data_IF_381470968245
#
_entry.id   IF_381470968245
#
_cell.length_a   1.000
_cell.length_b   1.000
_cell.length_c   1.000
_cell.angle_alpha   90.00
_cell.angle_beta   90.00
_cell.angle_gamma   90.00
#
_symmetry.space_group_name_H-M   'P 1'
#
loop_
_entity.id
_entity.type
_entity.pdbx_description
1 polymer ?
#
# COMPACT_ATOMS: atom_id res chain seq x y z
N UNK A 1 -24.40 13.93 -44.34
CA UNK A 1 -24.13 13.48 -42.64
C UNK A 1 -24.42 14.49 -42.34
N UNK A 2 -25.15 14.68 -41.29
CA UNK A 2 -25.77 15.94 -40.81
C UNK A 2 -24.99 16.10 -39.15
N UNK A 3 -24.56 17.02 -39.13
CA UNK A 3 -23.65 17.69 -38.02
C UNK A 3 -24.18 17.80 -36.95
N UNK A 4 -24.63 17.25 -35.61
CA UNK A 4 -25.45 17.96 -34.35
C UNK A 4 -24.85 18.84 -34.15
N UNK A 5 -25.83 20.00 -33.90
CA UNK A 5 -24.56 21.30 -33.76
C UNK A 5 -24.34 21.21 -32.42
N UNK A 6 -23.04 21.46 -31.44
CA UNK A 6 -22.26 21.78 -30.23
C UNK A 6 -22.89 22.61 -29.59
N UNK A 7 -24.28 22.05 -28.26
CA UNK A 7 -24.91 22.49 -27.68
C UNK A 7 -23.39 23.93 -26.67
N UNK A 8 -24.21 25.24 -27.03
CA UNK A 8 -23.64 26.48 -26.52
C UNK A 8 -23.68 26.02 -24.71
N UNK A 9 -22.35 25.62 -24.36
CA UNK A 9 -22.78 25.56 -22.76
C UNK A 9 -22.76 26.62 -22.28
N UNK A 10 -23.92 27.77 -21.84
CA UNK A 10 -23.94 29.00 -20.92
C UNK A 10 -22.57 28.38 -19.51
N UNK A 11 -21.92 29.76 -19.12
CA UNK A 11 -21.35 29.42 -18.22
C UNK A 11 -21.96 29.72 -16.94
N UNK A 12 -21.72 28.10 -16.61
CA UNK A 12 -22.55 28.23 -14.79
C UNK A 12 -22.02 28.50 -14.28
N UNK A 13 -22.01 29.64 -13.28
CA UNK A 13 -21.69 30.62 -12.18
C UNK A 13 -21.29 29.49 -10.93
N UNK A 14 -19.60 29.71 -11.08
CA UNK A 14 -19.07 28.63 -10.39
C UNK A 14 -19.32 29.01 -9.16
N UNK A 15 -19.18 27.67 -8.71
CA UNK A 15 -19.86 27.45 -7.45
C UNK A 15 -18.94 28.38 -6.23
N UNK A 16 -19.39 29.20 -5.39
CA UNK A 16 -18.81 29.57 -4.15
C UNK A 16 -17.76 28.90 -3.15
N UNK A 17 -18.74 28.16 -3.10
CA UNK A 17 -18.61 26.94 -1.60
C UNK A 17 -18.42 25.55 -2.09
N UNK A 18 -18.25 24.43 -1.40
CA UNK A 18 -18.36 23.06 -1.56
C UNK A 18 -18.79 22.59 -0.16
N UNK A 19 -20.38 22.25 -0.24
CA UNK A 19 -21.32 21.75 0.49
C UNK A 19 -20.54 20.10 0.25
N UNK A 20 -21.39 19.29 1.06
CA UNK A 20 -21.51 17.79 1.28
C UNK A 20 -22.05 17.36 -0.31
N UNK A 21 -22.93 18.33 -1.04
CA UNK A 21 -23.65 17.28 -2.09
C UNK A 21 -22.61 17.44 -3.14
N UNK A 22 -22.18 18.94 -3.27
CA UNK A 22 -21.27 18.62 -4.14
C UNK A 22 -19.83 18.02 -4.57
N UNK A 23 -19.41 18.07 -3.07
CA UNK A 23 -18.64 16.75 -2.59
C UNK A 23 -18.56 15.12 -3.00
N UNK A 24 -19.65 14.63 -2.91
CA UNK A 24 -20.69 13.48 -3.29
C UNK A 24 -20.81 13.73 -4.21
N UNK A 25 -21.34 14.61 -5.25
CA UNK A 25 -21.10 14.38 -6.46
C UNK A 25 -19.55 14.57 -7.56
N UNK A 26 -18.63 15.13 -6.45
CA UNK A 26 -17.18 14.84 -7.18
C UNK A 26 -16.86 13.83 -7.19
N UNK A 27 -17.03 13.13 -6.04
CA UNK A 27 -16.76 11.80 -5.61
C UNK A 27 -17.18 10.59 -6.65
N UNK A 28 -18.64 10.97 -6.77
CA UNK A 28 -19.37 9.97 -8.05
C UNK A 28 -18.49 10.42 -9.65
N UNK A 29 -18.54 11.37 -9.54
CA UNK A 29 -17.73 12.04 -10.84
C UNK A 29 -16.29 11.05 -11.00
N UNK A 30 -15.65 11.17 -9.97
CA UNK A 30 -14.50 10.61 -9.45
C UNK A 30 -14.04 9.25 -10.05
N UNK A 31 -15.37 8.54 -9.46
CA UNK A 31 -15.95 7.33 -9.81
C UNK A 31 -15.67 6.62 -11.33
N UNK A 32 -16.85 7.73 -12.08
CA UNK A 32 -17.00 7.41 -13.27
C UNK A 32 -15.82 7.57 -14.32
N UNK A 33 -15.07 8.54 -13.60
CA UNK A 33 -13.45 8.94 -14.70
C UNK A 33 -12.84 8.07 -14.55
N UNK A 34 -12.55 7.38 -13.27
CA UNK A 34 -11.59 6.40 -13.02
C UNK A 34 -11.68 5.23 -13.56
N UNK A 35 -13.32 5.05 -13.03
CA UNK A 35 -13.65 3.62 -14.15
C UNK A 35 -13.64 3.84 -15.57
N UNK A 36 -13.71 4.88 -16.33
CA UNK A 36 -13.25 4.82 -17.69
C UNK A 36 -11.84 4.90 -17.95
N UNK A 37 -10.83 4.97 -17.10
CA UNK A 37 -9.37 5.25 -16.98
C UNK A 37 -8.35 4.60 -16.57
N UNK A 38 -9.29 3.21 -15.81
CA UNK A 38 -8.21 2.62 -14.95
C UNK A 38 -7.23 2.15 -15.87
N UNK A 39 -7.39 1.62 -16.71
CA UNK A 39 -6.25 1.17 -17.96
C UNK A 39 -5.41 1.93 -18.08
N UNK A 40 -5.86 3.19 -18.35
CA UNK A 40 -4.47 3.88 -18.60
C UNK A 40 -3.59 4.13 -17.20
N UNK A 41 -4.19 4.91 -16.15
CA UNK A 41 -3.62 4.32 -14.73
C UNK A 41 -3.10 3.05 -14.46
N UNK A 42 -3.64 2.06 -14.84
CA UNK A 42 -2.27 0.76 -14.92
C UNK A 42 -1.18 0.63 -15.45
N UNK A 43 -1.36 1.42 -16.76
CA UNK A 43 -0.21 1.60 -17.55
C UNK A 43 1.19 3.09 -17.10
N UNK A 44 0.56 3.76 -16.13
CA UNK A 44 1.11 4.64 -15.87
C UNK A 44 2.27 4.24 -15.06
N UNK A 45 1.82 3.09 -14.11
CA UNK A 45 2.76 2.63 -12.77
C UNK A 45 3.94 2.03 -13.41
N UNK A 46 5.31 2.71 -12.98
CA UNK A 46 6.82 1.82 -13.78
C UNK A 46 7.32 1.99 -13.06
N UNK A 47 7.18 1.37 -11.73
CA UNK A 47 8.24 1.29 -10.73
C UNK A 47 8.09 -0.30 -9.92
N UNK A 48 9.15 -0.98 -9.76
CA UNK A 48 10.32 -1.47 -10.68
C UNK A 48 9.70 -2.69 -11.75
N UNK A 49 8.40 -3.03 -11.30
CA UNK A 49 7.93 -3.89 -12.43
C UNK A 49 6.12 -3.25 -12.43
N UNK A 50 6.09 -3.25 -13.88
CA UNK A 50 4.67 -2.82 -13.53
C UNK A 50 3.41 -4.21 -12.85
N UNK A 51 3.13 -4.01 -12.14
CA UNK A 51 1.85 -4.68 -11.56
C UNK A 51 0.45 -4.72 -11.92
N UNK A 52 0.85 -3.95 -12.82
CA UNK A 52 -0.27 -3.71 -14.10
C UNK A 52 -1.78 -3.66 -12.85
N UNK A 53 -2.01 -3.11 -12.32
CA UNK A 53 -2.95 -3.25 -11.41
C UNK A 53 -3.86 -1.96 -10.30
N UNK A 54 -2.96 -1.14 -10.61
CA UNK A 54 -2.64 0.29 -9.56
C UNK A 54 -4.25 0.83 -10.01
N UNK A 55 -4.25 1.30 -11.52
CA UNK A 55 -5.83 1.94 -11.68
C UNK A 55 -6.95 0.69 -10.76
N UNK A 56 -7.02 -0.62 -11.17
CA UNK A 56 -7.61 -1.62 -10.61
C UNK A 56 -8.31 -1.30 -9.05
N UNK A 57 -6.96 -0.84 -8.31
CA UNK A 57 -6.95 -1.04 -6.82
C UNK A 57 -7.51 0.50 -6.61
N UNK A 58 -6.99 1.43 -7.07
CA UNK A 58 -7.52 2.55 -6.92
C UNK A 58 -9.44 2.56 -7.03
N UNK A 59 -9.85 1.91 -8.07
CA UNK A 59 -11.05 1.82 -8.79
C UNK A 59 -11.91 1.33 -7.68
N UNK A 60 -11.32 0.34 -7.05
CA UNK A 60 -12.36 -1.18 -6.07
C UNK A 60 -12.21 -0.16 -4.98
N UNK A 61 -11.00 0.68 -4.34
CA UNK A 61 -11.16 1.35 -2.98
C UNK A 61 -11.83 2.71 -3.10
N UNK A 62 -12.03 3.46 -4.61
CA UNK A 62 -12.69 4.41 -4.54
C UNK A 62 -14.42 3.83 -4.77
N UNK A 63 -14.79 2.65 -5.28
CA UNK A 63 -15.80 2.15 -5.27
C UNK A 63 -16.48 2.30 -3.94
N UNK A 64 -15.57 1.57 -2.64
CA UNK A 64 -16.16 1.01 -1.63
C UNK A 64 -16.34 2.64 -0.96
N UNK A 65 -15.47 3.48 -0.90
CA UNK A 65 -15.86 4.87 -0.44
C UNK A 65 -16.81 6.04 -0.55
N UNK A 66 -17.42 5.21 -1.71
CA UNK A 66 -18.84 6.16 -2.55
C UNK A 66 -19.91 5.19 -1.92
N UNK A 67 -20.09 4.09 -1.91
CA UNK A 67 -20.82 2.75 -1.64
C UNK A 67 -22.17 3.65 -0.66
N UNK A 68 -21.60 4.30 0.53
CA UNK A 68 -22.19 4.55 1.95
C UNK A 68 -22.96 6.17 1.78
N UNK A 69 -21.90 6.79 0.45
CA UNK A 69 -22.27 8.37 -0.01
C UNK A 69 -23.43 8.27 -0.97
N UNK A 70 -23.83 7.37 -1.68
CA UNK A 70 -24.80 6.88 -2.51
C UNK A 70 -26.29 7.64 -2.05
N UNK A 71 -26.69 6.50 -0.83
CA UNK A 71 -27.83 7.15 0.36
C UNK A 71 -27.94 8.05 0.89
N UNK A 72 -26.39 9.37 1.19
CA UNK A 72 -26.70 9.84 2.14
C UNK A 72 -27.06 11.15 1.63
N UNK A 73 -27.83 12.46 2.04
CA UNK A 73 -28.38 13.03 2.21
C UNK A 73 -27.90 14.24 2.73
N UNK A 74 -26.71 14.02 3.64
CA UNK A 74 -25.70 14.90 4.27
C UNK A 74 -24.91 15.94 3.03
N UNK A 75 -25.45 17.23 4.04
CA UNK A 75 -25.31 18.56 3.43
C UNK A 75 -24.47 19.26 3.83
N UNK A 76 -23.33 18.66 5.27
CA UNK A 76 -22.02 19.18 5.63
C UNK A 76 -21.06 18.38 5.01
N UNK A 77 -20.00 18.91 4.67
CA UNK A 77 -19.18 18.32 3.86
C UNK A 77 -17.95 17.86 4.68
N UNK A 78 -18.00 17.62 6.10
CA UNK A 78 -17.39 16.62 7.15
C UNK A 78 -17.96 15.32 6.74
N UNK A 79 -19.40 15.13 7.19
CA UNK A 79 -20.31 13.94 7.11
C UNK A 79 -19.70 13.21 5.89
N UNK A 80 -19.97 13.81 5.21
CA UNK A 80 -20.19 13.03 3.47
C UNK A 80 -18.23 12.69 3.56
N UNK A 81 -17.03 13.56 3.85
CA UNK A 81 -15.85 13.52 3.87
C UNK A 81 -15.60 12.14 5.13
N UNK A 82 -16.47 12.10 6.14
CA UNK A 82 -16.23 10.90 7.28
C UNK A 82 -16.61 9.35 6.41
N UNK A 83 -17.65 9.33 5.20
CA UNK A 83 -18.17 8.57 5.31
C UNK A 83 -17.57 7.71 3.90
N UNK A 84 -16.39 8.28 3.04
CA UNK A 84 -15.78 8.40 2.06
C UNK A 84 -14.42 7.93 2.79
N UNK A 85 -13.84 8.38 3.75
CA UNK A 85 -12.55 7.91 4.57
C UNK A 85 -12.78 6.56 5.34
N UNK A 86 -14.10 5.92 5.94
CA UNK A 86 -14.58 5.11 6.22
C UNK A 86 -14.30 4.03 5.21
N UNK A 87 -15.55 4.01 4.03
CA UNK A 87 -15.72 2.90 3.05
C UNK A 87 -14.44 3.01 2.31
N UNK A 88 -13.24 3.90 1.94
CA UNK A 88 -12.13 3.97 1.64
C UNK A 88 -11.19 2.89 2.24
N UNK A 89 -11.02 3.03 3.49
CA UNK A 89 -10.25 2.17 4.41
C UNK A 89 -10.96 1.06 4.26
N UNK A 90 -11.95 0.24 4.27
CA UNK A 90 -12.54 -0.82 4.92
C UNK A 90 -12.29 -1.72 3.56
N UNK A 91 -12.48 -0.78 2.34
CA UNK A 91 -12.14 -1.29 0.90
C UNK A 91 -11.11 -1.60 0.18
N UNK A 92 -9.98 -0.84 0.88
CA UNK A 92 -8.57 -0.26 0.59
C UNK A 92 -8.27 -1.57 -0.14
N UNK A 93 -7.52 -1.65 -1.51
CA UNK A 93 -6.72 -2.78 -2.03
C UNK A 93 -5.26 -2.18 -2.52
N UNK A 94 -4.48 -3.24 -2.44
CA UNK A 94 -3.14 -3.02 -2.61
C UNK A 94 -2.43 -1.93 -1.79
N UNK A 95 -1.42 -1.37 -2.28
CA UNK A 95 -0.53 -0.10 -2.07
C UNK A 95 -1.69 1.16 -2.56
N UNK A 96 -1.54 1.28 -3.62
CA UNK A 96 -2.53 2.19 -3.89
C UNK A 96 -3.83 2.62 -3.63
N UNK A 97 -4.66 1.52 -3.13
CA UNK A 97 -5.52 1.83 -2.57
C UNK A 97 -5.52 2.21 -1.23
N UNK A 98 -4.51 1.52 -0.41
CA UNK A 98 -4.13 1.94 0.91
C UNK A 98 -3.79 3.73 1.11
N UNK A 99 -2.80 4.03 -0.04
CA UNK A 99 -2.53 5.02 0.12
C UNK A 99 -3.80 6.10 -0.25
N UNK A 100 -4.59 5.99 -1.12
CA UNK A 100 -5.70 6.82 -1.59
C UNK A 100 -6.94 6.51 -0.19
N UNK A 101 -6.68 5.49 0.95
CA UNK A 101 -7.84 5.62 2.14
C UNK A 101 -6.68 6.29 2.71
N UNK A 102 -5.38 6.85 3.12
CA UNK A 102 -4.50 7.48 4.02
C UNK A 102 -5.46 9.10 3.18
N UNK A 103 -5.57 9.38 2.04
CA UNK A 103 -5.41 10.44 1.69
C UNK A 103 -6.85 11.14 2.38
N UNK A 104 -7.98 9.91 1.87
CA UNK A 104 -9.72 10.17 2.21
C UNK A 104 -9.50 10.57 3.86
N UNK A 105 -9.09 10.21 4.49
CA UNK A 105 -8.84 10.10 6.24
C UNK A 105 -8.10 11.51 6.30
N UNK A 106 -7.30 11.84 5.87
CA UNK A 106 -6.60 13.37 5.68
C UNK A 106 -7.66 14.50 6.22
N UNK A 107 -8.03 14.33 4.49
CA UNK A 107 -8.84 15.11 4.30
C UNK A 107 -10.41 15.29 5.17
N UNK A 108 -10.91 13.92 5.86
CA UNK A 108 -11.47 14.03 6.51
C UNK A 108 -11.34 14.66 8.07
N UNK A 109 -10.32 14.35 8.46
CA UNK A 109 -9.82 15.01 9.77
C UNK A 109 -9.73 16.62 8.93
N UNK A 110 -9.31 16.89 8.22
CA UNK A 110 -9.09 18.66 8.13
C UNK A 110 -10.33 19.13 8.20
N UNK A 111 -11.48 18.64 7.33
CA UNK A 111 -12.46 19.07 7.26
C UNK A 111 -13.20 18.84 8.38
N UNK A 112 -13.49 18.41 9.63
CA UNK A 112 -14.04 17.90 10.45
C UNK A 112 -14.81 18.90 11.48
N UNK A 113 -16.23 18.76 11.12
CA UNK A 113 -17.29 20.33 11.78
C UNK A 113 -17.60 21.16 10.91
N UNK A 114 -16.89 20.89 9.93
CA UNK A 114 -17.39 21.74 8.45
C UNK A 114 -18.52 21.71 7.98
N UNK A 115 -19.54 22.48 7.55
CA UNK A 115 -20.79 22.12 6.89
C UNK A 115 -20.45 22.56 5.28
N UNK A 116 -19.37 23.44 4.66
CA UNK A 116 -19.29 23.95 3.64
C UNK A 116 -17.12 23.96 3.57
N UNK A 117 -16.66 24.52 2.47
CA UNK A 117 -15.74 24.74 2.28
C UNK A 117 -15.53 26.03 1.13
N UNK A 118 -14.80 26.94 1.52
CA UNK A 118 -14.45 27.93 0.11
C UNK A 118 -12.93 27.31 -0.18
N UNK A 119 -12.98 27.75 -1.56
CA UNK A 119 -12.08 27.08 -2.76
C UNK A 119 -10.18 26.99 -1.99
N UNK A 120 -9.81 28.30 -1.58
CA UNK A 120 -8.87 28.30 -0.34
C UNK A 120 -8.94 26.94 0.67
N UNK A 121 -9.79 26.84 1.44
CA UNK A 121 -9.58 25.96 2.60
C UNK A 121 -9.89 24.43 1.57
N UNK A 122 -11.02 24.02 0.91
CA UNK A 122 -10.26 22.93 -0.24
C UNK A 122 -9.12 22.74 -0.34
N UNK A 123 -8.30 23.41 -0.84
CA UNK A 123 -6.99 23.41 -1.53
C UNK A 123 -6.24 23.16 -0.70
N UNK A 124 -6.18 23.93 1.13
CA UNK A 124 -5.20 23.48 2.25
C UNK A 124 -5.71 21.90 2.52
N UNK A 125 -7.16 21.22 2.80
CA UNK A 125 -7.55 20.37 2.62
C UNK A 125 -6.57 19.17 2.05
N UNK A 126 -6.38 19.80 0.90
CA UNK A 126 -5.81 18.73 -0.13
C UNK A 126 -4.65 18.51 0.04
N UNK A 127 -3.78 19.74 0.62
CA UNK A 127 -2.40 19.34 0.67
C UNK A 127 -1.77 19.10 2.12
N UNK A 128 -3.21 18.75 3.19
CA UNK A 128 -2.80 18.05 4.53
C UNK A 128 -3.32 16.83 4.08
N UNK A 129 -3.70 16.90 3.30
CA UNK A 129 -4.02 14.69 3.03
C UNK A 129 -3.08 14.21 2.07
N UNK A 130 -2.26 15.21 1.35
CA UNK A 130 -1.16 14.60 0.83
C UNK A 130 -0.06 14.57 1.70
N UNK A 131 0.24 15.39 2.50
CA UNK A 131 1.40 15.99 3.51
C UNK A 131 1.24 14.69 4.80
N UNK A 132 0.15 14.15 4.64
CA UNK A 132 0.30 13.05 5.99
C UNK A 132 0.63 11.56 4.98
N UNK A 133 1.78 11.36 4.84
CA UNK A 133 2.74 10.32 4.60
C UNK A 133 3.30 10.06 6.25
N UNK A 134 2.95 9.09 7.20
CA UNK A 134 3.29 8.88 8.29
C UNK A 134 5.23 8.88 8.03
N UNK A 135 5.66 9.91 8.36
CA UNK A 135 7.34 9.84 8.63
C UNK A 135 7.71 8.55 9.23
N UNK A 136 8.40 7.72 8.30
CA UNK A 136 9.04 6.34 9.00
C UNK A 136 9.46 6.72 10.34
N UNK A 137 8.93 5.93 11.56
CA UNK A 137 9.31 6.40 12.77
C UNK A 137 10.74 5.69 12.60
N UNK A 138 11.97 6.43 13.26
CA UNK A 138 13.36 5.75 13.23
C UNK A 138 13.19 4.43 13.41
N UNK A 139 13.93 3.55 12.40
CA UNK A 139 13.66 2.20 12.97
C UNK A 139 15.04 2.59 14.67
N UNK A 140 14.75 2.64 15.54
CA UNK A 140 15.47 2.83 16.94
C UNK A 140 16.46 1.46 16.60
N UNK A 141 17.89 1.62 16.14
CA UNK A 141 18.68 0.80 15.89
C UNK A 141 18.66 -0.95 16.89
N UNK A 142 17.64 -0.88 17.06
CA UNK A 142 17.68 -2.61 17.35
C UNK A 142 19.03 -3.10 17.25
N UNK A 143 20.22 -3.28 17.91
CA UNK A 143 21.08 -3.91 17.56
C UNK A 143 20.70 -4.95 17.58
N UNK A 144 21.85 -6.20 16.86
CA UNK A 144 21.64 -7.51 16.94
C UNK A 144 20.41 -7.94 15.65
N UNK A 145 20.69 -8.51 14.95
CA UNK A 145 21.50 -9.79 14.57
C UNK A 145 21.86 -9.59 12.80
N UNK A 146 23.27 -9.12 12.38
CA UNK A 146 23.98 -9.57 11.26
C UNK A 146 24.34 -10.96 11.59
N UNK A 147 23.46 -12.41 10.88
CA UNK A 147 24.05 -13.17 10.67
C UNK A 147 25.23 -13.16 9.83
N UNK A 148 26.58 -13.30 10.49
CA UNK A 148 27.49 -12.82 9.68
C UNK A 148 28.01 -14.61 9.34
N UNK A 149 28.18 -14.81 8.12
CA UNK A 149 28.77 -15.91 7.58
C UNK A 149 30.22 -15.61 7.16
N UNK A 150 31.00 -15.38 8.03
CA UNK A 150 32.17 -15.61 7.97
C UNK A 150 32.70 -16.91 7.86
N UNK A 151 34.11 -17.32 6.95
CA UNK A 151 34.54 -18.51 6.89
C UNK A 151 35.56 -18.78 7.84
N UNK A 152 35.70 -19.91 8.45
CA UNK A 152 36.47 -20.32 9.55
C UNK A 152 37.98 -20.10 9.18
N UNK A 153 38.83 -18.87 9.95
CA UNK A 153 40.18 -18.52 10.06
C UNK A 153 41.16 -19.65 10.42
N UNK A 154 42.11 -19.94 9.70
CA UNK A 154 43.04 -21.16 9.95
C UNK A 154 43.73 -20.75 11.89
N UNK A 155 43.65 -21.47 12.38
CA UNK A 155 44.57 -21.22 13.40
C UNK A 155 46.24 -21.61 13.19
N UNK A 156 46.98 -20.79 13.73
CA UNK A 156 48.26 -20.39 13.67
C UNK A 156 49.36 -22.08 14.22
N UNK A 157 50.32 -22.56 14.15
CA UNK A 157 50.50 -23.80 14.24
C UNK A 157 51.63 -22.99 15.56
N UNK A 158 51.98 -23.64 16.76
CA UNK A 158 52.92 -24.09 17.38
C UNK A 158 54.33 -24.79 17.15
N UNK A 159 55.29 -24.59 17.21
CA UNK A 159 56.60 -25.23 17.03
C UNK A 159 56.76 -26.41 17.85
N UNK A 160 57.74 -27.55 16.90
CA UNK A 160 58.25 -28.58 17.34
C UNK A 160 59.03 -28.70 18.84
N UNK A 161 58.63 -29.90 20.13
CA UNK A 161 59.66 -30.26 20.80
C UNK A 161 59.72 -31.74 20.54
N UNK A 162 61.10 -32.42 20.79
CA UNK A 162 61.54 -33.70 20.18
C UNK A 162 61.31 -34.69 21.59
N UNK A 163 60.80 -36.25 21.14
CA UNK A 163 61.17 -36.73 21.22
C UNK A 163 59.95 -38.05 21.12
N UNK A 164 60.20 -38.98 20.22
CA UNK A 164 59.88 -40.14 19.97
C UNK A 164 60.55 -41.33 21.08
N UNK A 165 60.18 -42.78 21.10
CA UNK A 165 58.69 -43.65 20.24
C UNK A 165 58.36 -44.49 21.72
N UNK A 166 56.92 -44.85 21.28
CA UNK A 166 56.83 -46.37 21.49
C UNK A 166 55.57 -47.27 21.16
N UNK A 167 55.50 -48.11 19.51
CA UNK A 167 54.53 -48.58 19.72
C UNK A 167 54.36 -50.25 20.35
N UNK A 168 53.37 -51.00 20.35
CA UNK A 168 52.08 -51.43 19.59
C UNK A 168 50.41 -51.45 20.01
N UNK A 169 49.43 -52.32 19.50
CA UNK A 169 49.71 -53.05 18.66
C UNK A 169 47.98 -52.98 18.30
N UNK A 170 47.34 -53.59 16.92
CA UNK A 170 46.66 -54.64 16.80
C UNK A 170 45.02 -54.52 17.53
N UNK A 171 44.11 -54.95 17.21
CA UNK A 171 43.24 -55.75 16.21
C UNK A 171 42.02 -55.31 15.30
N UNK A 172 42.02 -55.35 14.00
CA UNK A 172 40.40 -55.56 13.49
C UNK A 172 40.11 -57.33 13.56
N UNK A 173 38.95 -57.68 13.99
CA UNK A 173 38.15 -57.97 12.95
C UNK A 173 36.32 -57.31 13.27
N UNK A 174 35.74 -57.14 11.85
CA UNK A 174 35.67 -57.81 10.74
C UNK A 174 34.19 -58.72 10.93
N UNK A 175 32.97 -57.66 10.14
CA UNK A 175 31.73 -58.84 9.62
C UNK A 175 30.68 -59.36 10.33
N UNK A 176 29.57 -59.51 10.04
CA UNK A 176 28.87 -59.55 8.64
C UNK A 176 27.20 -59.55 8.69
N UNK A 177 26.62 -58.93 7.39
CA UNK A 177 25.58 -59.74 7.07
C UNK A 177 24.31 -59.88 8.07
N UNK A 178 23.07 -59.83 7.68
CA UNK A 178 22.01 -59.47 6.53
C UNK A 178 20.40 -59.42 6.28
N UNK A 179 20.08 -58.68 5.33
CA UNK A 179 18.87 -59.13 5.77
C UNK A 179 17.52 -59.71 6.05
N UNK A 180 16.32 -59.26 5.74
CA UNK A 180 14.94 -60.21 5.99
C UNK A 180 14.02 -58.67 5.80
N UNK A 181 13.22 -58.34 5.38
CA UNK A 181 11.71 -58.77 4.16
C UNK A 181 10.26 -58.72 5.21
N UNK A 182 9.34 -58.24 4.76
CA UNK A 182 8.03 -57.97 4.02
C UNK A 182 7.05 -58.10 4.96
N UNK A 183 5.82 -57.49 4.77
CA UNK A 183 4.69 -57.49 5.07
C UNK A 183 3.68 -57.54 6.16
N UNK A 184 2.88 -55.94 6.34
CA UNK A 184 1.84 -56.84 6.51
C UNK A 184 0.98 -55.35 6.38
#
# INVERSE_FOLDING_TARGET
MKTRPVAEQKPQARPRLVDGQLFKLALLGSLSWLTANQEEVNRLNVFPVPDGDTGTNMLLTLQSAVEDIRESDAKEISKIAALAAHGSLMGARGNSGVILSQIFRGFAKHVQGKAELTPAELADAFEEAGARRPRPRPRTRTRASTLSCAPPRARPRPRPTTRLPSSPSCTRPASSTRAGSASR
#
